data_IF_982090986278
#
_entry.id   IF_982090986278
#
_cell.length_a   1.000
_cell.length_b   1.000
_cell.length_c   1.000
_cell.angle_alpha   90.00
_cell.angle_beta   90.00
_cell.angle_gamma   90.00
#
_symmetry.space_group_name_H-M   'P 1'
#
loop_
_entity.id
_entity.type
_entity.pdbx_description
1 polymer ?
#
# COMPACT_ATOMS: atom_id res chain seq x y z
N UNK A 1 -75.03 16.42 28.76
CA UNK A 1 -75.59 16.51 30.25
C UNK A 1 -74.15 17.12 30.14
N UNK A 2 -74.03 19.04 30.01
CA UNK A 2 -73.06 19.61 30.88
C UNK A 2 -72.35 19.78 31.11
N UNK A 3 -71.18 20.49 29.62
CA UNK A 3 -70.63 22.28 30.04
C UNK A 3 -70.29 22.70 30.74
N UNK A 4 -68.87 23.04 30.91
CA UNK A 4 -68.48 24.72 30.38
C UNK A 4 -67.00 24.96 31.03
N UNK A 5 -65.93 25.24 30.36
CA UNK A 5 -65.93 27.07 29.51
C UNK A 5 -64.41 27.04 30.14
N UNK A 6 -63.86 27.16 29.33
CA UNK A 6 -62.76 28.66 28.99
C UNK A 6 -61.96 29.13 29.91
N UNK A 7 -60.85 29.86 29.84
CA UNK A 7 -59.99 30.81 30.52
C UNK A 7 -58.95 30.88 29.71
N UNK A 8 -58.83 32.01 28.70
CA UNK A 8 -57.32 32.65 28.25
C UNK A 8 -56.64 33.48 29.46
N UNK A 9 -55.56 33.58 29.44
CA UNK A 9 -55.07 34.82 29.71
C UNK A 9 -53.40 34.75 29.44
N UNK A 10 -52.39 35.23 28.65
CA UNK A 10 -51.37 36.32 28.52
C UNK A 10 -51.12 36.60 29.69
N UNK A 11 -49.30 36.97 30.16
CA UNK A 11 -48.33 37.86 30.03
C UNK A 11 -46.92 37.38 30.04
N UNK A 12 -46.27 38.01 28.75
CA UNK A 12 -45.04 38.68 29.40
C UNK A 12 -44.13 38.86 30.29
N UNK A 13 -43.07 38.47 30.77
CA UNK A 13 -41.95 39.31 30.62
C UNK A 13 -40.81 38.71 30.86
N UNK A 14 -39.86 39.47 29.86
CA UNK A 14 -38.36 39.23 30.19
C UNK A 14 -37.27 39.16 31.44
N UNK A 15 -36.15 38.88 32.17
CA UNK A 15 -35.23 39.60 32.48
C UNK A 15 -34.20 38.38 32.38
N UNK A 16 -33.18 38.94 31.96
CA UNK A 16 -31.78 38.96 31.67
C UNK A 16 -30.86 38.28 33.31
N UNK A 17 -30.04 37.43 33.05
CA UNK A 17 -29.21 36.98 34.23
C UNK A 17 -28.00 36.60 33.65
N UNK A 18 -26.56 37.44 33.67
CA UNK A 18 -25.04 37.06 33.11
C UNK A 18 -24.80 35.31 34.43
N UNK A 19 -24.00 34.48 33.80
CA UNK A 19 -23.41 33.79 34.62
C UNK A 19 -22.18 33.30 33.59
N UNK A 20 -21.29 33.71 33.74
CA UNK A 20 -19.56 33.67 33.48
C UNK A 20 -19.61 32.18 34.11
N UNK A 21 -19.33 31.39 33.51
CA UNK A 21 -18.10 29.94 34.42
C UNK A 21 -17.34 29.54 33.37
N UNK A 22 -16.01 29.73 33.57
CA UNK A 22 -14.92 29.05 32.59
C UNK A 22 -14.80 27.95 33.18
N UNK A 23 -14.85 27.02 31.75
CA UNK A 23 -14.60 25.27 32.04
C UNK A 23 -13.36 25.39 30.96
N UNK A 24 -12.37 25.39 30.99
CA UNK A 24 -11.24 24.89 30.34
C UNK A 24 -11.41 23.45 30.44
N UNK A 25 -11.79 22.98 29.10
CA UNK A 25 -12.32 21.64 28.27
C UNK A 25 -11.50 21.89 27.13
N UNK A 26 -10.16 20.76 27.13
CA UNK A 26 -9.25 20.67 26.07
C UNK A 26 -10.44 20.35 24.80
N UNK A 27 -10.59 20.71 23.83
CA UNK A 27 -11.39 20.07 23.29
C UNK A 27 -10.54 19.43 21.61
N UNK A 28 -9.91 18.59 22.31
CA UNK A 28 -9.67 17.79 20.74
C UNK A 28 -10.48 17.81 19.45
N UNK A 29 -9.99 18.78 18.86
CA UNK A 29 -9.82 19.49 17.49
C UNK A 29 -10.06 18.11 16.81
N UNK A 30 -11.40 17.56 16.50
CA UNK A 30 -11.73 16.57 15.68
C UNK A 30 -11.44 17.17 14.18
N UNK A 31 -10.35 17.03 13.26
CA UNK A 31 -9.97 17.30 12.07
C UNK A 31 -11.68 17.34 11.27
N UNK A 32 -12.04 18.67 11.09
CA UNK A 32 -13.30 18.56 10.28
C UNK A 32 -13.41 17.95 8.77
N UNK A 33 -13.88 16.65 8.74
CA UNK A 33 -14.56 15.53 7.69
C UNK A 33 -14.11 17.36 6.70
N UNK A 34 -13.50 16.85 5.50
CA UNK A 34 -13.45 17.46 4.44
C UNK A 34 -14.71 17.03 3.30
N UNK A 35 -15.86 16.82 4.05
CA UNK A 35 -17.08 16.90 2.91
C UNK A 35 -17.15 16.64 1.85
N UNK A 36 -16.00 15.53 1.35
CA UNK A 36 -15.57 14.74 0.39
C UNK A 36 -15.85 13.59 0.65
N UNK A 37 -16.21 12.56 -0.32
CA UNK A 37 -16.49 10.93 -0.28
C UNK A 37 -14.99 10.57 0.17
N UNK A 38 -15.07 9.71 1.06
CA UNK A 38 -13.36 8.66 1.12
C UNK A 38 -12.82 8.44 -0.20
N UNK A 39 -11.68 8.38 0.11
CA UNK A 39 -10.59 7.27 -0.69
C UNK A 39 -11.14 6.06 -0.53
N UNK A 40 -11.24 5.03 -1.35
CA UNK A 40 -11.36 3.87 -1.35
C UNK A 40 -10.08 3.57 -2.15
N UNK A 41 -9.42 2.49 -1.24
CA UNK A 41 -8.00 1.85 -1.76
C UNK A 41 -8.22 0.74 -1.52
N UNK A 42 -7.80 -0.49 -2.49
CA UNK A 42 -7.66 -1.33 -2.21
C UNK A 42 -6.20 -2.04 -1.83
N UNK A 43 -5.98 -2.88 -1.04
CA UNK A 43 -4.48 -3.17 -0.93
C UNK A 43 -4.66 -4.90 -0.29
N UNK A 44 -3.57 -5.61 -0.62
CA UNK A 44 -3.01 -6.87 -0.18
C UNK A 44 -2.02 -6.65 0.98
N UNK A 45 -3.00 -6.44 2.37
CA UNK A 45 -1.95 -6.26 3.50
C UNK A 45 -1.39 -7.17 4.22
N UNK A 46 -0.44 -7.79 3.71
CA UNK A 46 0.47 -8.86 4.00
C UNK A 46 1.72 -8.44 3.57
N UNK A 47 2.46 -7.09 2.76
CA UNK A 47 4.10 -7.01 2.34
C UNK A 47 4.77 -6.24 3.20
N UNK A 48 5.32 -6.47 4.21
CA UNK A 48 6.26 -5.56 5.10
C UNK A 48 7.55 -5.37 4.70
N UNK A 49 8.00 -4.41 4.60
CA UNK A 49 7.27 -3.39 5.60
C UNK A 49 6.57 -2.37 4.35
N UNK A 50 5.57 -2.72 3.80
CA UNK A 50 4.94 -1.50 2.68
C UNK A 50 3.52 -1.74 2.84
N UNK A 51 2.76 -2.40 3.25
CA UNK A 51 1.58 -2.72 3.77
C UNK A 51 1.06 -4.23 4.09
N UNK A 52 0.62 -3.41 5.28
CA UNK A 52 0.06 -4.46 6.62
C UNK A 52 -0.53 -4.40 7.68
N UNK A 53 -1.06 -5.50 8.35
CA UNK A 53 -1.95 -5.13 9.55
C UNK A 53 -1.19 -4.38 10.90
N UNK A 54 -1.53 -3.58 11.84
CA UNK A 54 -0.89 -3.05 12.50
C UNK A 54 -1.21 -4.39 13.81
N UNK A 55 -0.34 -3.95 14.58
CA UNK A 55 0.14 -5.04 15.95
C UNK A 55 -0.97 -5.46 16.48
N UNK A 56 -2.26 -4.31 16.96
CA UNK A 56 -3.54 -4.80 17.24
C UNK A 56 -4.35 -5.50 16.29
N UNK A 57 -4.43 -5.44 14.78
CA UNK A 57 -5.21 -5.69 14.38
C UNK A 57 -6.26 -4.80 12.95
N UNK A 58 -6.44 -3.59 14.05
CA UNK A 58 -7.66 -2.73 13.99
C UNK A 58 -6.88 -1.92 12.44
N UNK A 59 -6.19 -1.46 12.44
CA UNK A 59 -5.09 -0.49 10.99
C UNK A 59 -4.34 -1.32 10.22
N UNK A 60 -4.29 -0.41 9.23
CA UNK A 60 -3.03 -0.49 8.73
C UNK A 60 -2.11 0.31 9.03
N UNK A 61 -0.97 -0.31 8.58
CA UNK A 61 0.03 0.40 8.43
C UNK A 61 1.34 -0.03 7.17
N UNK A 62 2.40 0.60 7.37
CA UNK A 62 3.36 0.70 6.31
C UNK A 62 4.03 1.87 5.30
N UNK A 63 5.18 1.60 4.93
CA UNK A 63 5.85 2.51 3.68
C UNK A 63 4.29 3.57 2.78
N UNK A 64 4.36 2.69 1.89
CA UNK A 64 2.79 2.78 0.88
C UNK A 64 1.72 3.08 1.75
N UNK A 65 1.55 2.69 2.94
CA UNK A 65 0.08 3.25 3.70
C UNK A 65 0.18 4.44 4.05
N UNK A 66 1.46 4.80 4.95
CA UNK A 66 1.91 6.41 5.21
C UNK A 66 1.63 7.12 3.78
N UNK A 67 2.51 6.89 2.45
CA UNK A 67 2.02 7.46 1.29
C UNK A 67 0.73 7.72 1.17
N UNK A 68 -0.19 6.85 1.11
CA UNK A 68 -1.45 6.82 0.41
C UNK A 68 -1.73 8.06 1.96
N UNK A 69 -1.67 7.90 3.12
CA UNK A 69 -2.70 8.90 4.06
C UNK A 69 -2.08 10.33 3.26
N UNK A 70 -0.45 10.25 2.77
CA UNK A 70 -0.01 11.57 2.99
C UNK A 70 -1.00 12.11 1.91
N UNK A 71 -0.81 10.96 0.67
CA UNK A 71 -1.95 11.72 -0.61
C UNK A 71 -2.91 12.07 -0.42
N UNK A 72 -3.51 11.54 0.39
CA UNK A 72 -5.36 11.56 0.54
C UNK A 72 -5.47 12.99 1.57
N UNK A 73 -4.77 12.79 2.34
CA UNK A 73 -4.69 14.37 3.23
C UNK A 73 -4.05 15.30 2.07
N UNK A 74 -3.35 15.78 1.13
CA UNK A 74 -3.55 16.64 -0.02
C UNK A 74 -4.71 16.71 -0.88
N UNK A 75 -5.21 15.73 -0.49
CA UNK A 75 -6.98 15.78 -1.12
C UNK A 75 -7.88 15.84 -0.87
N UNK A 76 -7.38 16.00 0.28
CA UNK A 76 -8.44 16.50 1.63
C UNK A 76 -9.44 15.67 1.81
N UNK A 77 -9.47 14.21 1.55
CA UNK A 77 -10.24 12.89 1.62
C UNK A 77 -9.82 12.34 2.55
N UNK A 78 -10.59 11.51 3.54
CA UNK A 78 -10.62 10.05 4.56
C UNK A 78 -9.86 9.37 3.51
N UNK A 79 -9.84 7.90 3.94
CA UNK A 79 -9.16 6.53 3.37
C UNK A 79 -9.77 5.51 3.83
N UNK A 80 -10.69 4.98 2.95
CA UNK A 80 -11.28 3.64 3.68
C UNK A 80 -10.53 2.23 2.46
N UNK A 81 -9.71 1.62 3.76
CA UNK A 81 -9.20 0.66 3.03
C UNK A 81 -9.84 -1.02 2.84
N UNK A 82 -9.96 -1.79 1.71
CA UNK A 82 -9.79 -2.65 1.40
C UNK A 82 -9.05 -3.96 1.42
N UNK A 83 -8.57 -4.91 2.36
CA UNK A 83 -8.03 -5.81 1.58
C UNK A 83 -8.19 -7.04 0.94
N UNK A 84 -7.86 -7.09 -0.04
CA UNK A 84 -7.94 -8.11 -1.19
C UNK A 84 -6.87 -8.68 -1.70
N UNK A 85 -6.72 -9.68 -2.07
CA UNK A 85 -5.72 -10.92 -2.72
C UNK A 85 -4.85 -9.91 -3.78
N UNK A 86 -3.82 -9.96 -4.20
CA UNK A 86 -3.28 -9.67 -4.90
C UNK A 86 -3.49 -9.77 -6.48
N UNK A 87 -4.37 -10.50 -7.10
CA UNK A 87 -4.67 -10.72 -8.14
C UNK A 87 -6.01 -9.97 -8.81
N UNK A 88 -6.57 -10.32 -7.71
CA UNK A 88 -8.10 -9.26 -7.26
C UNK A 88 -7.54 -7.51 -7.24
N UNK A 89 -6.79 -7.02 -7.22
CA UNK A 89 -6.54 -5.35 -6.83
C UNK A 89 -7.00 -5.06 -8.13
N UNK A 90 -6.91 -5.28 -9.81
CA UNK A 90 -6.50 -5.08 -10.95
C UNK A 90 -8.33 -5.25 -11.12
N UNK A 91 -9.16 -6.21 -11.14
CA UNK A 91 -10.30 -5.96 -10.98
C UNK A 91 -11.25 -5.93 -10.21
N UNK A 92 -10.84 -5.79 -9.20
CA UNK A 92 -11.77 -4.51 -8.09
C UNK A 92 -11.47 -3.16 -8.50
N UNK A 93 -10.54 -2.46 -9.10
CA UNK A 93 -9.96 -1.17 -10.10
C UNK A 93 -11.39 -1.08 -11.64
N UNK A 94 -11.32 -1.94 -12.65
CA UNK A 94 -12.29 -2.41 -13.16
C UNK A 94 -13.65 -2.13 -13.23
N UNK A 95 -14.15 -3.12 -11.88
CA UNK A 95 -15.71 -3.22 -11.43
C UNK A 95 -16.05 -1.99 -10.36
N UNK A 96 -15.08 -0.74 -10.46
CA UNK A 96 -14.90 0.29 -9.38
C UNK A 96 -15.78 0.31 -8.33
N UNK A 97 -15.22 -0.60 -7.69
CA UNK A 97 -15.62 -1.30 -6.38
C UNK A 97 -14.43 -0.70 -5.54
N UNK A 98 -13.36 -0.08 -6.25
CA UNK A 98 -12.80 0.39 -5.28
C UNK A 98 -12.00 2.14 -6.40
N UNK A 99 -11.36 3.10 -5.82
CA UNK A 99 -11.05 4.14 -6.40
C UNK A 99 -9.17 4.24 -7.00
N UNK A 100 -8.38 3.68 -6.43
CA UNK A 100 -7.32 3.19 -6.00
C UNK A 100 -6.78 1.79 -5.75
N UNK A 101 -5.67 1.11 -6.02
CA UNK A 101 -4.80 -0.05 -5.35
C UNK A 101 -3.58 0.98 -5.27
N UNK A 102 -3.17 0.20 -4.03
CA UNK A 102 -2.04 0.93 -3.18
C UNK A 102 -1.32 -0.69 -2.37
N UNK A 103 -1.19 -1.16 -3.23
CA UNK A 103 0.07 -3.09 -3.03
C UNK A 103 1.52 -2.83 -3.31
N UNK A 104 2.59 -2.37 -3.30
CA UNK A 104 3.56 -2.97 -3.91
C UNK A 104 3.56 -3.34 -4.76
N UNK A 105 2.40 -2.47 -6.04
CA UNK A 105 2.01 -3.05 -7.16
C UNK A 105 3.28 -2.44 -8.54
N UNK A 106 4.05 -3.48 -9.51
CA UNK A 106 5.10 -2.47 -9.89
C UNK A 106 4.25 -2.21 -11.59
N UNK A 107 4.33 -1.18 -11.34
CA UNK A 107 4.06 -0.47 -13.34
C UNK A 107 4.57 -1.24 -14.05
N UNK A 108 3.64 -2.34 -15.27
CA UNK A 108 4.17 -2.57 -16.10
C UNK A 108 3.44 -2.78 -17.40
N UNK A 109 3.82 -2.62 -18.41
CA UNK A 109 3.34 -2.53 -20.01
C UNK A 109 1.83 -3.19 -20.12
N UNK A 110 2.26 -4.23 -19.42
CA UNK A 110 0.58 -5.40 -19.74
C UNK A 110 -0.29 -4.95 -18.69
N UNK A 111 -0.17 -4.63 -17.30
CA UNK A 111 -0.81 -3.60 -16.31
C UNK A 111 -1.07 -2.35 -16.84
N UNK A 112 -0.82 -1.73 -17.64
CA UNK A 112 -1.12 -0.43 -17.76
C UNK A 112 -1.35 -0.55 -19.26
N UNK A 113 -1.89 -1.79 -20.07
CA UNK A 113 -2.87 -2.22 -21.15
C UNK A 113 -4.17 -2.07 -20.03
N UNK A 114 -4.30 -2.47 -18.98
CA UNK A 114 -5.53 -2.56 -18.11
C UNK A 114 -5.85 -1.55 -16.99
N UNK A 115 -4.78 -0.81 -16.95
CA UNK A 115 -5.11 0.07 -15.66
C UNK A 115 -4.64 1.19 -15.70
N UNK A 116 -4.48 2.81 -15.47
CA UNK A 116 -3.91 3.58 -15.35
C UNK A 116 -2.30 3.39 -14.14
N UNK A 117 -1.98 4.03 -14.21
CA UNK A 117 -1.08 4.13 -13.03
C UNK A 117 -0.67 5.65 -12.88
N UNK A 118 -0.10 5.91 -11.71
CA UNK A 118 0.54 7.17 -11.42
C UNK A 118 1.74 7.19 -11.54
N UNK A 119 2.39 8.50 -10.90
CA UNK A 119 4.00 8.54 -11.30
C UNK A 119 4.29 7.64 -9.85
N UNK A 120 5.33 7.10 -9.98
CA UNK A 120 6.03 6.06 -9.43
C UNK A 120 6.52 6.99 -8.22
N UNK A 121 6.42 6.07 -6.98
CA UNK A 121 7.06 6.73 -5.80
C UNK A 121 7.76 5.95 -4.98
N UNK A 122 7.92 4.71 -5.54
CA UNK A 122 9.40 3.14 -5.10
C UNK A 122 9.65 2.91 -6.14
N UNK A 123 11.25 2.28 -6.22
CA UNK A 123 11.95 1.56 -6.68
C UNK A 123 12.66 0.70 -6.39
N UNK A 124 12.58 -0.60 -6.67
CA UNK A 124 12.77 -1.95 -5.95
C UNK A 124 13.47 -2.57 -7.16
N UNK A 125 13.74 -4.13 -7.19
CA UNK A 125 14.34 -5.02 -7.65
C UNK A 125 14.33 -6.32 -7.52
N UNK A 126 13.85 -7.42 -7.80
CA UNK A 126 13.47 -8.91 -7.00
C UNK A 126 14.56 -9.80 -6.42
N UNK A 127 14.47 -9.95 -5.63
CA UNK A 127 15.96 -10.75 -5.11
C UNK A 127 15.12 -12.75 -4.19
N UNK A 128 16.06 -13.07 -3.94
CA UNK A 128 15.70 -14.65 -3.65
C UNK A 128 15.68 -15.00 -1.91
N UNK A 129 14.81 -15.04 -1.31
CA UNK A 129 15.14 -15.62 0.10
C UNK A 129 15.65 -17.26 0.03
N UNK A 130 16.31 -17.48 0.92
CA UNK A 130 16.75 -18.99 0.54
C UNK A 130 17.29 -19.15 2.57
N UNK A 131 17.05 -20.68 2.97
CA UNK A 131 18.25 -20.32 4.11
C UNK A 131 19.53 -20.61 4.11
N UNK A 132 20.28 -20.37 5.01
CA UNK A 132 21.59 -19.75 4.77
C UNK A 132 22.20 -20.90 5.08
N UNK A 133 22.37 -22.05 4.83
CA UNK A 133 22.90 -23.31 4.73
C UNK A 133 22.29 -24.06 2.97
N UNK A 134 21.50 -23.06 2.06
CA UNK A 134 21.17 -23.76 0.83
C UNK A 134 21.69 -23.83 0.30
N UNK A 135 22.26 -24.49 -0.77
CA UNK A 135 23.42 -23.98 -1.75
C UNK A 135 22.82 -23.45 -2.91
N UNK A 136 21.60 -22.74 -2.79
CA UNK A 136 21.15 -22.13 -3.85
C UNK A 136 21.98 -20.47 -3.19
N UNK A 137 23.09 -20.02 -4.20
CA UNK A 137 23.87 -18.71 -4.02
C UNK A 137 23.84 -17.84 -5.31
N UNK A 138 22.79 -18.40 -6.13
CA UNK A 138 22.69 -17.66 -7.51
C UNK A 138 21.17 -18.23 -7.59
N UNK A 139 20.49 -17.28 -9.11
CA UNK A 139 19.46 -17.65 -9.49
C UNK A 139 19.65 -18.75 -10.26
N UNK A 140 20.98 -18.72 -11.18
CA UNK A 140 21.00 -20.13 -12.17
C UNK A 140 20.70 -21.38 -11.18
N UNK A 141 20.99 -21.49 -9.85
CA UNK A 141 21.26 -22.45 -8.72
C UNK A 141 19.71 -23.30 -8.36
N UNK A 142 18.99 -22.45 -9.45
CA UNK A 142 17.28 -22.68 -9.01
C UNK A 142 16.67 -23.43 -10.14
N UNK A 143 17.23 -23.45 -11.26
CA UNK A 143 17.05 -23.94 -12.82
C UNK A 143 16.84 -25.90 -12.23
N UNK A 144 17.38 -26.63 -11.58
CA UNK A 144 17.30 -27.56 -11.82
C UNK A 144 15.86 -28.16 -10.68
N UNK A 145 15.36 -27.44 -10.77
CA UNK A 145 13.61 -27.87 -10.38
C UNK A 145 13.26 -28.27 -9.23
N UNK A 146 13.94 -27.05 -8.23
CA UNK A 146 13.77 -26.48 -7.00
C UNK A 146 12.10 -26.15 -7.16
N UNK A 147 11.29 -26.26 -6.30
CA UNK A 147 10.30 -25.47 -5.84
C UNK A 147 10.57 -24.02 -5.61
N UNK A 148 10.08 -23.16 -6.20
CA UNK A 148 10.10 -21.42 -5.20
C UNK A 148 8.82 -21.24 -5.29
N UNK A 149 8.69 -20.62 -3.76
CA UNK A 149 7.75 -19.51 -3.49
C UNK A 149 7.42 -18.33 -4.16
N UNK A 150 6.60 -17.95 -4.49
CA UNK A 150 5.80 -17.07 -4.94
C UNK A 150 4.27 -16.50 -4.72
N UNK A 151 4.55 -14.94 -4.48
CA UNK A 151 2.79 -14.19 -4.84
C UNK A 151 2.41 -14.59 -6.18
N UNK A 152 1.11 -14.84 -6.45
CA UNK A 152 0.33 -14.96 -7.70
C UNK A 152 0.18 -13.89 -8.08
N UNK A 153 0.35 -13.67 -9.37
CA UNK A 153 0.06 -12.19 -10.01
C UNK A 153 1.04 -11.19 -9.96
N UNK A 154 2.26 -11.42 -9.24
CA UNK A 154 3.18 -10.47 -9.10
C UNK A 154 4.19 -10.68 -10.10
N UNK A 155 5.56 -9.96 -10.15
CA UNK A 155 6.64 -9.75 -11.49
C UNK A 155 7.32 -10.87 -10.86
N UNK A 156 7.35 -10.92 -9.58
CA UNK A 156 8.32 -12.48 -9.23
C UNK A 156 7.67 -13.68 -9.25
N UNK A 157 6.41 -14.33 -9.74
CA UNK A 157 5.96 -15.24 -10.31
C UNK A 157 6.16 -15.23 -11.60
N UNK A 158 6.08 -14.03 -12.69
CA UNK A 158 6.40 -13.84 -13.93
C UNK A 158 7.91 -14.13 -14.45
N UNK A 159 8.12 -13.78 -13.19
CA UNK A 159 10.11 -13.78 -13.51
C UNK A 159 10.32 -15.44 -12.97
N UNK A 160 9.69 -16.62 -12.08
CA UNK A 160 9.72 -17.28 -12.33
C UNK A 160 9.29 -18.38 -13.31
N UNK A 161 8.24 -17.95 -13.56
CA UNK A 161 7.88 -18.73 -15.30
C UNK A 161 8.94 -18.30 -16.11
N UNK A 162 8.78 -17.56 -16.47
CA UNK A 162 9.93 -16.68 -17.73
C UNK A 162 10.97 -17.80 -17.50
N UNK A 163 11.76 -18.09 -15.86
CA UNK A 163 13.25 -19.59 -15.78
C UNK A 163 12.79 -20.40 -16.16
N UNK A 164 11.12 -21.12 -16.11
CA UNK A 164 10.99 -22.37 -16.44
C UNK A 164 11.15 -22.78 -15.18
N UNK A 165 11.29 -22.34 -13.36
CA UNK A 165 11.41 -22.61 -12.29
C UNK A 165 9.89 -23.19 -11.98
N UNK A 166 9.90 -24.80 -11.17
CA UNK A 166 8.68 -24.74 -10.87
C UNK A 166 8.31 -24.27 -9.83
N UNK A 167 7.14 -23.65 -9.72
CA UNK A 167 6.42 -22.11 -8.49
C UNK A 167 5.37 -23.12 -7.84
N UNK A 168 5.51 -22.81 -6.56
CA UNK A 168 4.76 -23.28 -5.73
C UNK A 168 4.15 -21.83 -5.02
N UNK A 169 2.91 -21.61 -5.83
CA UNK A 169 2.13 -20.14 -5.75
C UNK A 169 1.62 -19.94 -4.87
N UNK A 170 0.89 -18.68 -3.90
CA UNK A 170 0.55 -18.65 -2.73
C UNK A 170 -0.52 -16.90 -3.33
N UNK A 171 -1.42 -16.73 -2.69
CA UNK A 171 -2.62 -15.58 -2.68
C UNK A 171 -1.70 -14.26 -1.47
N UNK A 172 -0.84 -14.76 -0.59
CA UNK A 172 -0.17 -13.29 0.19
C UNK A 172 1.06 -13.73 0.39
N UNK A 173 1.99 -12.68 0.80
CA UNK A 173 3.52 -12.56 0.35
C UNK A 173 3.62 -13.11 2.17
N UNK A 174 3.08 -12.85 3.00
CA UNK A 174 3.32 -13.64 4.48
C UNK A 174 3.06 -15.05 4.08
N UNK A 175 2.42 -15.90 3.54
CA UNK A 175 2.90 -17.54 3.08
C UNK A 175 3.80 -17.76 2.50
N UNK A 176 4.48 -16.95 1.76
CA UNK A 176 5.56 -17.12 1.44
C UNK A 176 6.61 -17.15 2.86
N UNK A 177 7.35 -16.08 3.30
CA UNK A 177 7.85 -16.10 4.68
C UNK A 177 7.52 -17.47 5.66
N UNK A 178 6.14 -17.83 5.82
CA UNK A 178 5.70 -18.88 6.57
C UNK A 178 5.87 -20.43 6.11
N UNK A 179 6.00 -20.34 4.62
CA UNK A 179 6.35 -21.47 3.95
C UNK A 179 7.86 -21.69 4.46
N UNK A 180 8.46 -20.59 3.90
CA UNK A 180 10.05 -20.52 3.41
C UNK A 180 10.48 -20.98 5.58
N UNK A 181 10.03 -20.79 6.31
CA UNK A 181 10.09 -21.03 8.07
C UNK A 181 9.87 -22.34 8.49
N UNK A 182 8.83 -23.05 7.67
CA UNK A 182 8.31 -23.69 7.97
C UNK A 182 9.09 -25.42 6.95
N UNK A 183 10.02 -24.95 6.07
CA UNK A 183 11.15 -25.55 5.48
C UNK A 183 10.18 -26.22 4.39
N UNK A 184 8.80 -25.83 3.89
CA UNK A 184 8.26 -26.57 3.15
C UNK A 184 8.60 -25.94 1.55
N UNK A 185 9.21 -24.35 1.39
CA UNK A 185 9.72 -24.58 0.15
C UNK A 185 11.24 -23.82 0.54
N UNK A 186 12.18 -24.38 -0.48
CA UNK A 186 13.60 -24.16 -0.44
C UNK A 186 14.18 -22.71 -0.53
N UNK A 187 13.27 -22.14 -1.47
CA UNK A 187 13.75 -20.36 -2.11
C UNK A 187 11.91 -19.85 -1.40
N UNK A 188 12.39 -18.67 -1.62
CA UNK A 188 11.03 -17.64 -2.19
C UNK A 188 11.74 -16.50 -3.25
N UNK A 189 11.00 -15.63 -3.95
CA UNK A 189 10.85 -14.68 -4.64
C UNK A 189 10.28 -13.40 -4.16
N UNK A 190 10.61 -12.60 -4.02
CA UNK A 190 10.05 -10.92 -2.74
C UNK A 190 10.95 -9.97 -3.95
N UNK A 191 10.15 -9.00 -3.68
CA UNK A 191 11.33 -7.55 -4.00
C UNK A 191 12.10 -7.48 -2.83
N UNK A 192 12.92 -6.75 -2.88
CA UNK A 192 14.62 -6.89 -2.50
C UNK A 192 13.97 -6.13 -1.05
N UNK A 193 13.97 -5.03 -0.54
CA UNK A 193 13.40 -4.37 0.47
C UNK A 193 12.44 -5.29 1.21
N UNK A 194 11.77 -6.40 0.10
CA UNK A 194 10.50 -6.65 1.56
C UNK A 194 11.45 -8.35 1.61
N UNK A 195 12.10 -8.86 1.32
CA UNK A 195 13.42 -10.15 1.67
C UNK A 195 14.17 -9.44 2.34
N UNK A 196 14.91 -8.51 2.44
CA UNK A 196 16.00 -7.67 2.85
C UNK A 196 15.21 -7.58 4.62
N UNK A 197 14.22 -6.90 4.89
CA UNK A 197 13.38 -6.69 5.67
C UNK A 197 13.03 -7.82 6.57
N UNK A 198 12.59 -9.26 5.99
CA UNK A 198 12.39 -10.40 6.51
C UNK A 198 13.63 -10.95 7.27
N UNK A 199 14.67 -10.93 6.49
CA UNK A 199 16.34 -11.45 7.02
C UNK A 199 16.61 -11.09 8.19
N UNK A 200 16.76 -9.19 8.14
CA UNK A 200 17.10 -8.59 9.53
C UNK A 200 16.30 -8.70 10.47
N UNK A 201 14.44 -9.12 10.04
CA UNK A 201 13.70 -9.27 11.37
C UNK A 201 13.40 -10.60 11.68
N UNK A 202 12.31 -11.49 11.11
CA UNK A 202 12.05 -12.41 11.76
C UNK A 202 13.06 -13.69 11.09
N UNK A 203 13.49 -13.57 9.82
CA UNK A 203 14.32 -14.37 9.42
C UNK A 203 16.34 -14.46 10.12
N UNK A 204 16.59 -13.54 10.59
CA UNK A 204 17.99 -12.90 10.92
C UNK A 204 18.65 -14.04 10.89
N UNK A 205 18.68 -15.30 11.41
CA UNK A 205 19.43 -16.63 12.26
C UNK A 205 19.60 -17.37 11.29
N UNK A 206 18.42 -17.44 10.53
CA UNK A 206 18.31 -19.09 9.70
C UNK A 206 17.81 -18.70 8.08
N UNK A 207 17.86 -17.27 7.74
CA UNK A 207 17.95 -17.18 6.13
C UNK A 207 18.70 -15.87 5.77
N UNK A 208 18.81 -16.18 4.30
CA UNK A 208 19.89 -14.75 3.47
C UNK A 208 19.10 -14.48 2.42
N UNK A 209 19.82 -13.38 1.78
CA UNK A 209 18.71 -12.70 0.41
C UNK A 209 20.22 -13.14 -0.41
N UNK A 210 19.82 -13.67 -1.65
CA UNK A 210 20.26 -13.80 -3.16
C UNK A 210 20.01 -13.11 -3.80
N UNK A 211 20.76 -11.84 -4.13
CA UNK A 211 19.87 -10.82 -5.68
C UNK A 211 19.81 -11.97 -6.43
N UNK A 212 18.95 -10.99 -7.91
CA UNK A 212 18.70 -11.27 -9.00
C UNK A 212 19.51 -10.30 -9.98
N UNK A 213 20.59 -10.77 -10.59
CA UNK A 213 21.67 -9.93 -11.39
C UNK A 213 20.66 -9.13 -12.47
N UNK A 214 19.96 -9.58 -13.12
CA UNK A 214 19.15 -9.74 -14.68
C UNK A 214 17.89 -9.09 -14.07
N UNK A 215 17.46 -9.18 -12.59
CA UNK A 215 16.56 -8.37 -12.50
C UNK A 215 16.21 -6.78 -12.77
N UNK A 216 15.35 -6.60 -13.48
CA UNK A 216 15.62 -4.98 -14.01
C UNK A 216 14.47 -4.34 -12.62
N UNK A 217 15.16 -2.90 -12.45
CA UNK A 217 14.44 -1.95 -11.75
C UNK A 217 13.16 -1.88 -11.99
N UNK A 218 12.14 -1.68 -10.99
CA UNK A 218 10.60 -1.95 -11.16
C UNK A 218 10.61 -0.69 -9.83
N UNK A 219 9.24 -0.08 -10.55
CA UNK A 219 8.69 0.58 -9.98
C UNK A 219 7.28 1.01 -9.52
N UNK A 220 7.02 0.81 -8.22
CA UNK A 220 5.53 1.05 -7.86
C UNK A 220 4.99 2.33 -7.84
N UNK A 221 3.56 1.97 -8.42
CA UNK A 221 2.93 3.20 -8.48
C UNK A 221 1.11 2.80 -7.96
N UNK A 222 0.54 3.77 -7.80
CA UNK A 222 -0.79 3.80 -7.83
C UNK A 222 -2.16 3.20 -8.73
N UNK A 223 -2.40 2.66 -8.37
CA UNK A 223 -3.69 1.80 -9.92
C UNK A 223 -4.75 2.97 -9.94
N UNK A 224 -5.35 2.81 -11.01
CA UNK A 224 -6.67 3.33 -11.38
C UNK A 224 -7.30 3.07 -12.49
N UNK A 225 -8.76 2.56 -12.34
CA UNK A 225 -9.46 2.24 -13.30
C UNK A 225 -9.10 3.49 -15.06
N UNK A 226 -9.24 2.90 -15.70
CA UNK A 226 -8.99 3.97 -17.25
C UNK A 226 -9.85 4.84 -17.25
N UNK A 227 -11.34 5.04 -16.88
CA UNK A 227 -11.49 6.13 -17.11
C UNK A 227 -11.60 6.75 -15.85
N UNK A 228 -10.90 6.69 -14.81
CA UNK A 228 -10.50 7.91 -13.45
C UNK A 228 -9.62 8.56 -13.57
N UNK A 229 -8.83 9.16 -15.00
CA UNK A 229 -7.92 9.76 -15.15
C UNK A 229 -8.32 11.01 -14.27
N UNK A 230 -9.30 11.62 -14.03
CA UNK A 230 -9.00 12.96 -13.31
C UNK A 230 -8.30 12.53 -11.82
N UNK A 231 -8.98 11.33 -10.65
CA UNK A 231 -8.54 11.39 -9.79
C UNK A 231 -6.86 10.67 -9.88
N UNK A 232 -6.30 10.01 -11.41
CA UNK A 232 -4.88 9.92 -11.42
C UNK A 232 -4.04 11.09 -11.38
N UNK A 233 -4.26 12.29 -12.21
CA UNK A 233 -4.03 13.40 -12.12
C UNK A 233 -3.85 14.03 -11.09
N UNK A 234 -4.85 14.11 -10.35
CA UNK A 234 -4.81 14.55 -8.38
C UNK A 234 -4.07 14.01 -7.92
N UNK A 235 -3.83 12.34 -7.90
CA UNK A 235 -2.88 12.17 -6.77
C UNK A 235 -1.51 12.44 -7.54
N UNK A 236 -1.17 12.28 -8.99
CA UNK A 236 0.20 12.61 -9.38
C UNK A 236 0.75 14.14 -8.50
N UNK A 237 -0.29 15.18 -9.01
CA UNK A 237 0.15 16.29 -8.28
C UNK A 237 0.44 16.09 -6.91
N UNK A 238 -0.31 15.50 -6.58
CA UNK A 238 -0.27 15.15 -5.04
C UNK A 238 1.51 14.22 -4.76
N UNK A 239 1.65 13.55 -5.42
CA UNK A 239 3.05 12.71 -5.14
C UNK A 239 4.16 14.00 -5.56
N UNK A 240 3.42 14.92 -6.37
CA UNK A 240 4.68 15.84 -6.74
C UNK A 240 5.06 16.51 -5.62
N UNK A 241 3.77 17.54 -5.49
CA UNK A 241 4.04 18.25 -4.35
C UNK A 241 4.52 17.63 -2.91
N UNK A 242 4.52 15.95 -2.64
CA UNK A 242 4.68 15.68 -1.31
C UNK A 242 6.55 15.64 -1.86
N UNK A 243 6.91 15.52 -2.84
CA UNK A 243 8.14 15.34 -3.37
C UNK A 243 8.80 16.50 -2.90
N UNK A 244 8.17 17.68 -3.52
CA UNK A 244 8.70 18.74 -3.57
C UNK A 244 8.66 19.57 -1.79
N UNK A 245 8.00 18.88 -1.17
CA UNK A 245 7.76 19.47 0.57
C UNK A 245 8.91 18.58 0.99
N UNK A 246 9.60 17.18 0.84
CA UNK A 246 10.46 16.57 1.02
C UNK A 246 9.49 15.30 1.90
N UNK A 247 7.92 15.82 2.15
CA UNK A 247 7.45 14.29 2.65
C UNK A 247 7.71 13.02 2.27
N UNK A 248 7.64 12.99 0.75
CA UNK A 248 8.30 11.20 0.55
C UNK A 248 9.51 11.12 1.32
N UNK A 249 10.92 11.76 1.00
CA UNK A 249 11.91 11.41 1.73
C UNK A 249 11.80 11.23 3.06
N UNK A 250 11.05 11.85 3.98
CA UNK A 250 11.25 11.55 5.61
C UNK A 250 10.32 10.33 5.76
N UNK A 251 9.48 9.98 5.48
CA UNK A 251 8.87 8.67 4.87
C UNK A 251 9.70 7.70 4.32
N UNK A 252 10.22 7.65 3.78
CA UNK A 252 11.16 7.09 3.11
C UNK A 252 12.69 6.47 4.36
N UNK A 253 13.05 7.61 4.69
CA UNK A 253 13.86 7.40 6.17
C UNK A 253 13.10 6.78 6.94
N UNK A 254 12.34 7.10 7.33
CA UNK A 254 11.05 6.62 8.70
C UNK A 254 11.19 4.49 7.86
N UNK A 255 11.29 4.29 6.98
CA UNK A 255 10.55 2.97 7.02
C UNK A 255 12.11 2.11 6.55
N UNK A 256 12.66 2.71 5.86
CA UNK A 256 14.32 2.16 5.42
C UNK A 256 15.65 2.95 5.06
N UNK A 257 15.71 3.99 6.51
CA UNK A 257 16.75 4.83 6.51
C UNK A 257 17.70 4.88 5.62
N UNK A 258 16.83 5.52 4.55
CA UNK A 258 18.03 5.91 3.77
C UNK A 258 16.69 7.33 2.22
N UNK A 259 17.58 7.73 2.21
CA UNK A 259 16.76 8.86 1.21
C UNK A 259 16.18 8.03 0.20
N UNK A 260 15.08 8.45 -0.49
CA UNK A 260 14.75 8.17 -1.61
C UNK A 260 15.37 8.70 -2.58
N UNK A 261 15.28 7.17 -3.39
CA UNK A 261 16.40 7.12 -4.98
C UNK A 261 15.63 7.94 -5.76
N UNK A 262 16.62 8.72 -6.85
CA UNK A 262 15.84 8.94 -8.30
C UNK A 262 15.56 8.38 -8.55
N UNK A 263 13.89 8.72 -8.93
CA UNK A 263 12.95 7.99 -10.23
C UNK A 263 12.07 8.90 -11.35
N UNK A 264 11.62 8.05 -11.98
CA UNK A 264 10.94 8.72 -13.13
C UNK A 264 10.34 9.47 -12.57
N UNK A 265 9.73 10.66 -13.58
CA UNK A 265 9.03 11.99 -13.14
C UNK A 265 6.92 11.26 -13.26
N UNK A 266 7.30 10.48 -14.31
CA UNK A 266 5.99 9.74 -14.77
C UNK A 266 5.81 7.97 -15.12
N UNK A 267 4.65 7.80 -15.01
CA UNK A 267 4.70 5.98 -15.06
C UNK A 267 5.27 5.57 -16.75
N UNK A 268 5.11 6.54 -18.12
CA UNK A 268 5.86 6.56 -18.94
C UNK A 268 7.39 6.15 -18.99
N UNK A 269 7.93 7.29 -18.88
CA UNK A 269 8.99 7.16 -17.88
C UNK A 269 9.60 6.01 -17.49
N UNK A 270 9.18 5.61 -16.17
CA UNK A 270 9.23 3.97 -15.63
C UNK A 270 8.72 3.08 -16.43
N UNK A 271 7.79 3.27 -17.27
CA UNK A 271 7.22 2.00 -18.49
C UNK A 271 8.59 1.74 -19.90
N UNK A 272 9.43 2.88 -19.94
CA UNK A 272 10.28 2.59 -20.90
C UNK A 272 11.88 2.62 -20.06
N UNK A 273 12.31 2.49 -18.90
CA UNK A 273 12.86 2.09 -17.92
C UNK A 273 13.05 0.11 -17.49
N UNK A 274 11.74 -0.20 -17.98
CA UNK A 274 11.62 -1.31 -17.70
C UNK A 274 11.68 -2.87 -18.45
N UNK A 275 12.40 -2.15 -19.62
CA UNK A 275 12.49 -2.91 -20.68
C UNK A 275 13.87 -3.96 -21.08
#
# INVERSE_FOLDING_TARGET
>A
MKTWKKGLALAAAAVLALGLASGCGSEKKADAASGKAPLKVATNATYVPFEFKSKDGKDYTGYEIDVVRAVAKELGRDVEFKNIAFDGLIPSLQSHEVDMTASGMTATKERAGKILFAAPFYATKLAVVTPKDSPIHSVEDMQDGAEVAVQMGTTAAYYAQDKGMKIRGFDHASDIVMELKAGGAKSGILDKPAADYFVATDGKDNFRVVDVPDSKVQYFAFGFNKDNKELQQQVNKAIADLKQKGTLNELHEKWFKTPVPKMPATCEEALGNTD
#
